data_IF_317153929140
#
_entry.id   IF_317153929140
#
_cell.length_a   1.000
_cell.length_b   1.000
_cell.length_c   1.000
_cell.angle_alpha   90.00
_cell.angle_beta   90.00
_cell.angle_gamma   90.00
#
_symmetry.space_group_name_H-M   'P 1'
#
loop_
_entity.id
_entity.type
_entity.pdbx_description
1 polymer ?
#
# COMPACT_ATOMS: atom_id res chain seq x y z
N UNK A 1 4.74 -37.89 -4.67
CA UNK A 1 5.49 -37.19 -4.01
C UNK A 1 4.60 -36.36 -3.50
N UNK A 2 4.38 -35.96 -1.78
CA UNK A 2 3.72 -35.33 -0.95
C UNK A 2 4.37 -33.79 -1.79
N UNK A 3 3.84 -32.98 -2.34
CA UNK A 3 3.94 -31.52 -2.30
C UNK A 3 3.79 -30.93 -1.04
N UNK A 4 4.82 -30.66 -0.79
CA UNK A 4 4.86 -29.72 0.78
C UNK A 4 4.98 -28.57 0.16
N UNK A 5 3.29 -27.89 0.76
CA UNK A 5 3.37 -26.31 0.40
C UNK A 5 3.52 -25.58 1.36
N UNK A 6 4.19 -24.38 1.38
CA UNK A 6 4.33 -23.76 2.31
C UNK A 6 3.52 -22.50 2.42
N UNK A 7 2.90 -22.30 3.38
CA UNK A 7 1.92 -20.62 3.55
C UNK A 7 2.59 -19.97 4.52
N UNK A 8 2.50 -18.33 4.30
CA UNK A 8 3.14 -17.56 4.92
C UNK A 8 2.31 -16.68 5.68
N UNK A 9 1.99 -17.14 7.60
CA UNK A 9 1.06 -16.46 8.22
C UNK A 9 1.40 -15.68 8.98
N UNK A 10 0.55 -14.44 8.65
CA UNK A 10 0.79 -12.86 9.14
C UNK A 10 -0.15 -13.05 10.12
N UNK A 11 0.73 -12.42 11.18
CA UNK A 11 -0.52 -11.78 12.52
C UNK A 11 0.01 -10.36 12.64
N UNK A 12 -1.03 -9.23 12.04
CA UNK A 12 -1.00 -7.86 12.31
C UNK A 12 -2.02 -7.63 13.34
N UNK A 13 -1.29 -6.95 14.78
CA UNK A 13 -2.48 -6.09 16.06
C UNK A 13 -1.85 -4.78 15.93
N UNK A 14 -3.24 -3.93 16.19
CA UNK A 14 -3.03 -2.64 16.84
C UNK A 14 -2.67 -2.80 18.32
N UNK A 15 -1.87 -1.74 18.72
CA UNK A 15 -1.30 -1.86 20.15
C UNK A 15 -1.87 -0.01 20.41
N UNK A 16 -1.51 0.47 21.66
CA UNK A 16 -1.53 1.82 22.19
C UNK A 16 -0.34 2.04 22.52
N UNK A 17 0.64 3.19 22.44
CA UNK A 17 2.07 3.65 23.09
C UNK A 17 1.60 4.21 23.41
N UNK A 18 2.30 4.28 24.62
CA UNK A 18 2.16 4.82 26.17
C UNK A 18 1.08 4.74 26.46
N UNK A 19 -0.12 3.86 26.44
CA UNK A 19 -1.42 3.66 27.18
C UNK A 19 -1.14 2.04 27.60
N UNK A 20 -2.76 2.36 28.51
CA UNK A 20 -3.14 0.62 28.66
C UNK A 20 -3.74 0.25 27.84
N UNK A 21 -3.93 -1.37 27.70
CA UNK A 21 -5.19 -1.84 26.92
C UNK A 21 -6.06 -1.43 27.08
N UNK A 22 -6.98 -0.89 28.16
CA UNK A 22 -7.72 -0.32 28.49
C UNK A 22 -8.28 0.69 27.72
N UNK A 23 -7.14 1.49 26.99
CA UNK A 23 -7.50 2.96 26.01
C UNK A 23 -7.96 2.04 24.58
N UNK A 24 -8.56 0.96 24.29
CA UNK A 24 -9.18 0.44 23.73
C UNK A 24 -10.81 0.18 24.28
N UNK A 25 -10.79 0.10 24.76
CA UNK A 25 -12.24 -0.35 25.48
C UNK A 25 -13.16 1.34 25.58
N UNK A 26 -12.45 2.75 25.26
CA UNK A 26 -13.63 3.80 25.11
C UNK A 26 -14.27 3.63 23.45
N UNK A 27 -15.40 3.76 24.00
CA UNK A 27 -16.02 3.80 22.64
C UNK A 27 -15.81 4.96 21.78
N UNK A 28 -15.32 5.69 21.83
CA UNK A 28 -13.95 6.88 20.98
C UNK A 28 -13.31 6.29 19.95
N UNK A 29 -12.30 4.91 20.40
CA UNK A 29 -11.47 4.09 20.23
C UNK A 29 -11.67 3.19 19.15
N UNK A 30 -13.46 2.65 18.90
CA UNK A 30 -13.86 1.85 18.70
C UNK A 30 -13.68 2.06 16.51
N UNK A 31 -14.26 3.66 16.19
CA UNK A 31 -14.23 3.49 14.87
C UNK A 31 -11.96 4.03 14.26
N UNK A 32 -12.04 4.59 15.27
CA UNK A 32 -10.46 4.61 14.53
C UNK A 32 -10.10 3.20 13.95
N UNK A 33 -10.26 2.30 15.16
CA UNK A 33 -9.34 0.85 15.10
C UNK A 33 -10.30 -0.19 13.47
N UNK A 34 -11.40 0.19 13.43
CA UNK A 34 -12.26 0.09 12.83
C UNK A 34 -12.04 0.43 10.89
N UNK A 35 -11.32 1.62 10.90
CA UNK A 35 -10.91 2.32 9.71
C UNK A 35 -9.53 1.65 9.32
N UNK A 36 -8.54 1.58 10.69
CA UNK A 36 -7.43 0.55 10.11
C UNK A 36 -7.76 -0.62 9.98
N UNK A 37 -8.48 -1.64 10.21
CA UNK A 37 -8.57 -3.18 10.09
C UNK A 37 -9.07 -2.82 8.36
N UNK A 38 -10.38 -2.07 8.68
CA UNK A 38 -10.44 -2.05 7.30
C UNK A 38 -9.70 -1.70 5.84
N UNK A 39 -8.84 -1.13 6.48
CA UNK A 39 -7.81 -0.69 5.51
C UNK A 39 -6.68 -2.06 5.25
N UNK A 40 -6.43 -2.29 6.41
CA UNK A 40 -5.34 -3.29 6.24
C UNK A 40 -5.92 -4.92 5.42
N UNK A 41 -7.34 -4.92 5.40
CA UNK A 41 -8.15 -5.67 4.77
C UNK A 41 -8.15 -5.69 3.51
N UNK A 42 -8.29 -4.48 2.51
CA UNK A 42 -7.60 -4.37 1.43
C UNK A 42 -6.83 -4.06 1.00
N UNK A 43 -5.72 -3.88 1.96
CA UNK A 43 -4.31 -4.06 1.49
C UNK A 43 -4.47 -5.95 1.42
N UNK A 44 -4.57 -6.63 2.22
CA UNK A 44 -3.96 -7.98 2.21
C UNK A 44 -4.98 -8.49 0.73
N UNK A 45 -6.26 -8.18 0.77
CA UNK A 45 -7.03 -8.63 -0.63
C UNK A 45 -5.85 -8.19 -2.31
N UNK A 46 -5.09 -6.54 -2.04
CA UNK A 46 -4.80 -6.22 -3.49
C UNK A 46 -3.57 -6.85 -3.54
N UNK A 47 -2.69 -7.83 -2.01
CA UNK A 47 -1.72 -8.99 -2.23
C UNK A 47 -2.04 -10.31 -2.31
N UNK A 48 -3.42 -10.50 -2.84
CA UNK A 48 -4.05 -11.72 -2.70
C UNK A 48 -3.56 -12.32 -2.18
N UNK A 49 -3.33 -12.27 -0.61
CA UNK A 49 -3.97 -12.79 0.76
C UNK A 49 -4.88 -13.21 1.20
N UNK A 50 -5.51 -14.26 2.10
CA UNK A 50 -6.37 -14.31 2.99
C UNK A 50 -6.58 -13.89 4.02
N UNK A 51 -7.62 -13.16 4.36
CA UNK A 51 -7.69 -12.89 6.06
C UNK A 51 -8.23 -14.07 6.54
N UNK A 52 -7.92 -15.12 7.54
CA UNK A 52 -8.27 -16.25 7.80
C UNK A 52 -9.27 -16.12 9.27
N UNK A 53 -8.70 -15.17 9.77
CA UNK A 53 -9.69 -14.52 11.15
C UNK A 53 -8.93 -12.70 11.29
N UNK A 54 -10.32 -12.50 11.57
CA UNK A 54 -10.66 -10.84 11.93
C UNK A 54 -10.60 -10.75 13.37
N UNK A 55 -10.18 -10.26 13.97
CA UNK A 55 -10.79 -9.96 15.96
C UNK A 55 -10.66 -8.57 16.08
N UNK A 56 -10.67 -8.33 17.64
CA UNK A 56 -11.09 -7.14 17.73
C UNK A 56 -9.96 -6.07 17.38
N UNK A 57 -8.88 -6.39 17.22
CA UNK A 57 -7.72 -5.49 17.00
C UNK A 57 -6.69 -5.82 16.28
N UNK A 58 -6.90 -6.62 15.41
CA UNK A 58 -6.12 -7.27 13.90
C UNK A 58 -6.73 -8.37 13.06
N UNK A 59 -5.89 -8.64 12.62
CA UNK A 59 -6.12 -9.90 11.33
C UNK A 59 -5.05 -11.00 11.66
N UNK A 60 -5.89 -12.42 11.43
CA UNK A 60 -4.30 -13.69 10.80
C UNK A 60 -4.99 -13.56 9.87
N UNK A 61 -3.65 -13.64 9.14
CA UNK A 61 -3.62 -13.65 7.54
C UNK A 61 -3.04 -14.74 6.98
N UNK A 62 -3.37 -15.31 5.80
CA UNK A 62 -2.01 -15.72 4.82
C UNK A 62 -1.71 -15.37 3.57
N UNK A 63 -0.65 -15.89 2.92
CA UNK A 63 -0.08 -15.20 1.82
C UNK A 63 0.30 -17.00 0.90
N UNK A 64 0.60 -17.02 -0.20
CA UNK A 64 1.07 -18.22 -1.16
C UNK A 64 2.33 -18.01 -0.84
N UNK A 65 3.29 -16.35 -0.71
CA UNK A 65 4.46 -15.84 -1.07
C UNK A 65 5.38 -15.28 -0.14
N UNK A 66 6.29 -15.47 0.48
CA UNK A 66 7.22 -14.53 0.70
C UNK A 66 6.88 -13.34 0.76
N UNK A 67 7.24 -12.83 -0.29
CA UNK A 67 7.37 -11.59 -1.02
C UNK A 67 5.94 -10.92 -0.90
N UNK A 68 4.73 -11.12 -1.31
CA UNK A 68 3.52 -11.00 -0.88
C UNK A 68 3.38 -10.53 0.74
N UNK A 69 3.60 -11.73 1.55
CA UNK A 69 3.22 -11.24 2.90
C UNK A 69 4.22 -10.07 3.35
N UNK A 70 5.02 -10.03 2.98
CA UNK A 70 6.32 -8.86 3.29
C UNK A 70 5.74 -7.90 2.98
N UNK A 71 5.30 -7.27 2.09
CA UNK A 71 5.08 -6.14 0.86
C UNK A 71 3.57 -5.62 1.43
N UNK A 72 2.76 -6.46 1.72
CA UNK A 72 1.58 -6.25 2.23
C UNK A 72 1.33 -5.87 3.43
N UNK A 73 2.89 -6.33 4.96
CA UNK A 73 3.17 -6.19 5.91
C UNK A 73 3.39 -4.20 5.76
N UNK A 74 4.93 -4.16 5.18
CA UNK A 74 4.92 -2.54 4.95
C UNK A 74 3.85 -1.73 4.22
N UNK A 75 2.79 -2.12 3.67
CA UNK A 75 2.05 -1.21 3.39
C UNK A 75 0.81 -1.21 3.78
N UNK A 76 0.65 -1.75 4.89
CA UNK A 76 -0.20 -2.37 6.31
C UNK A 76 0.50 -0.97 7.08
N UNK A 77 1.50 -1.01 7.40
CA UNK A 77 2.19 0.32 7.92
C UNK A 77 1.66 1.30 7.74
N UNK A 78 2.58 1.62 6.70
CA UNK A 78 2.20 2.96 5.93
C UNK A 78 0.93 3.73 6.01
N UNK A 79 -0.06 2.85 5.76
CA UNK A 79 -1.74 2.93 5.56
C UNK A 79 -2.22 3.10 7.18
N UNK A 80 -1.38 2.75 7.85
CA UNK A 80 -1.94 2.77 9.46
C UNK A 80 -1.10 3.85 9.84
N UNK A 81 0.09 3.98 9.44
CA UNK A 81 1.05 5.47 9.91
C UNK A 81 0.47 7.14 9.62
N UNK A 82 -0.11 6.93 8.59
CA UNK A 82 -0.95 8.17 7.65
C UNK A 82 -2.41 8.60 8.19
N UNK A 83 -3.18 7.72 8.91
CA UNK A 83 -3.78 7.90 9.64
C UNK A 83 -3.84 8.49 10.45
N UNK A 84 -4.56 9.69 11.06
CA UNK A 84 -5.16 10.80 12.05
C UNK A 84 -4.74 9.73 13.37
N UNK A 85 -4.39 10.47 14.62
CA UNK A 85 -4.00 10.12 15.66
C UNK A 85 -5.62 10.22 16.33
N UNK A 86 -6.10 9.08 17.35
CA UNK A 86 -7.10 9.43 17.78
C UNK A 86 -6.76 9.69 19.05
N UNK A 87 -7.07 10.66 19.86
CA UNK A 87 -7.07 11.60 21.28
C UNK A 87 -5.54 11.18 21.38
N UNK A 88 -5.10 11.24 22.67
CA UNK A 88 -3.85 11.37 23.10
C UNK A 88 -3.22 10.35 23.20
N UNK A 89 -3.46 8.77 23.04
CA UNK A 89 -2.74 7.88 22.77
C UNK A 89 -2.62 7.52 21.03
N UNK A 90 -1.32 6.87 20.42
CA UNK A 90 -1.07 6.64 19.37
C UNK A 90 -1.01 5.33 19.32
N UNK A 91 -1.86 4.91 18.06
CA UNK A 91 -1.59 3.52 17.92
C UNK A 91 -1.26 3.30 17.24
N UNK A 92 -0.11 2.03 17.08
CA UNK A 92 0.67 1.33 16.51
C UNK A 92 0.33 0.16 15.71
N UNK A 93 0.95 -0.49 14.92
CA UNK A 93 0.76 -1.72 14.34
C UNK A 93 2.26 -2.77 14.39
N UNK A 94 1.66 -3.99 15.06
CA UNK A 94 2.54 -4.67 15.28
C UNK A 94 3.05 -5.98 14.38
N UNK A 95 3.63 -6.22 13.22
CA UNK A 95 3.08 -7.50 12.66
C UNK A 95 4.42 -8.59 12.56
N UNK A 96 3.74 -9.54 12.64
CA UNK A 96 4.89 -10.65 12.64
C UNK A 96 4.83 -12.05 11.69
N UNK A 97 5.68 -12.45 11.05
CA UNK A 97 5.54 -12.91 9.93
C UNK A 97 6.35 -14.38 10.23
N UNK A 98 5.39 -15.51 9.94
CA UNK A 98 6.33 -16.91 9.89
C UNK A 98 6.35 -17.84 8.80
N UNK A 99 6.78 -18.58 8.30
CA UNK A 99 6.59 -19.68 7.17
C UNK A 99 5.92 -20.79 7.48
N UNK A 100 5.02 -20.77 8.03
CA UNK A 100 4.36 -22.60 8.25
C UNK A 100 4.44 -23.45 7.37
N UNK A 101 4.15 -24.74 7.45
CA UNK A 101 3.91 -26.09 6.51
C UNK A 101 2.66 -26.16 6.37
N UNK A 102 1.38 -26.53 5.05
CA UNK A 102 0.24 -27.12 5.05
C UNK A 102 0.21 -28.78 4.46
N UNK A 103 0.49 -29.12 5.82
CA UNK A 103 -0.01 -30.59 5.76
C UNK A 103 -1.23 -31.00 5.28
N UNK A 104 -1.83 -31.62 4.36
CA UNK A 104 -3.08 -31.64 4.02
C UNK A 104 -4.28 -32.21 4.84
N UNK A 105 -3.80 -32.68 6.29
CA UNK A 105 -4.84 -33.12 7.05
C UNK A 105 -4.42 -32.94 8.45
N UNK A 106 -3.93 -31.67 8.72
CA UNK A 106 -3.83 -31.13 10.45
C UNK A 106 -3.93 -30.15 10.75
N UNK A 107 -5.22 -29.41 11.42
CA UNK A 107 -5.55 -28.04 11.90
C UNK A 107 -4.30 -27.94 12.79
N UNK A 108 -3.58 -28.60 13.13
CA UNK A 108 -2.88 -28.29 14.64
C UNK A 108 -1.69 -27.47 14.19
N UNK A 109 -0.69 -28.04 12.57
CA UNK A 109 0.34 -27.14 12.13
C UNK A 109 0.17 -25.77 11.75
N UNK A 110 -1.10 -25.21 10.98
CA UNK A 110 -1.67 -24.28 10.76
C UNK A 110 -2.13 -23.43 11.94
N UNK A 111 -2.49 -23.52 12.90
CA UNK A 111 -2.42 -23.20 14.40
C UNK A 111 -1.15 -22.81 15.13
N UNK A 112 0.00 -23.75 14.67
CA UNK A 112 1.16 -23.43 15.56
C UNK A 112 2.00 -22.28 14.57
N UNK A 113 1.74 -22.43 13.45
CA UNK A 113 2.31 -21.65 12.40
C UNK A 113 2.01 -19.66 12.90
N UNK A 114 0.60 -19.85 13.00
CA UNK A 114 -0.12 -18.42 13.15
C UNK A 114 0.37 -18.30 14.65
N UNK A 115 0.62 -18.97 15.34
CA UNK A 115 0.69 -18.80 16.77
C UNK A 115 2.23 -18.00 16.82
N UNK A 116 3.30 -18.86 15.94
CA UNK A 116 4.40 -18.31 16.02
C UNK A 116 4.74 -16.92 15.65
N UNK A 117 3.56 -17.03 14.28
CA UNK A 117 3.51 -15.34 14.00
C UNK A 117 3.18 -14.07 14.95
N UNK A 118 2.01 -14.62 15.64
CA UNK A 118 1.76 -13.80 16.86
C UNK A 118 2.69 -13.82 18.07
N UNK A 119 3.53 -14.47 18.13
CA UNK A 119 4.90 -14.55 18.67
C UNK A 119 5.68 -13.41 18.42
N UNK A 120 5.86 -12.96 16.84
CA UNK A 120 6.92 -12.22 16.54
C UNK A 120 6.22 -10.79 16.14
N UNK A 121 5.09 -10.86 16.36
CA UNK A 121 4.40 -9.47 16.42
C UNK A 121 4.16 -8.78 18.09
N UNK A 122 5.63 -8.31 18.71
CA UNK A 122 5.97 -7.39 19.34
C UNK A 122 6.69 -6.69 19.56
N UNK A 123 6.84 -6.05 18.03
CA UNK A 123 7.46 -4.76 17.59
C UNK A 123 6.80 -3.61 17.65
N UNK A 124 6.44 -2.46 18.56
CA UNK A 124 5.53 -1.42 18.21
C UNK A 124 5.99 -0.99 16.84
N UNK A 125 4.78 -0.15 16.17
CA UNK A 125 5.19 0.12 14.76
C UNK A 125 5.97 -0.97 13.78
N UNK A 126 6.58 -1.87 14.76
CA UNK A 126 7.17 -2.84 13.60
C UNK A 126 7.14 -3.76 12.75
N UNK A 127 7.52 -4.73 12.33
CA UNK A 127 7.47 -5.93 10.95
C UNK A 127 8.65 -6.88 11.87
N UNK A 128 8.40 -8.07 12.06
CA UNK A 128 9.41 -9.16 12.42
C UNK A 128 8.86 -9.84 11.51
N UNK A 129 10.23 -10.90 11.14
CA UNK A 129 9.92 -11.77 10.38
C UNK A 129 10.90 -13.26 11.45
N UNK A 130 10.34 -14.35 10.65
CA UNK A 130 11.36 -15.81 10.84
C UNK A 130 12.58 -15.77 9.83
N UNK A 131 13.57 -16.37 10.22
CA UNK A 131 14.51 -16.97 9.00
C UNK A 131 13.60 -17.68 8.08
N UNK A 132 12.75 -18.32 8.24
CA UNK A 132 12.13 -19.48 6.97
C UNK A 132 11.49 -17.93 6.03
N UNK A 133 11.01 -16.97 6.16
CA UNK A 133 10.45 -16.07 5.31
C UNK A 133 11.84 -15.11 4.81
N UNK A 134 12.74 -14.82 5.54
CA UNK A 134 13.90 -14.64 4.72
C UNK A 134 14.46 -15.56 3.70
N UNK A 135 14.80 -16.52 4.36
CA UNK A 135 14.97 -17.96 2.81
C UNK A 135 14.64 -17.58 1.98
N UNK A 136 13.33 -17.16 1.84
CA UNK A 136 11.84 -16.99 0.93
C UNK A 136 11.55 -15.99 -0.03
N UNK A 137 12.36 -14.88 0.56
CA UNK A 137 11.84 -13.30 -0.04
C UNK A 137 13.24 -13.21 -1.38
N UNK A 138 12.85 -12.42 -2.13
CA UNK A 138 13.74 -11.86 -3.26
C UNK A 138 15.08 -11.04 -2.51
N UNK A 139 16.04 -11.48 -3.15
CA UNK A 139 17.38 -10.80 -2.60
C UNK A 139 17.39 -9.38 -3.05
N UNK A 140 16.31 -8.38 -3.60
CA UNK A 140 16.85 -7.10 -3.84
C UNK A 140 15.73 -6.62 -2.31
N UNK A 141 14.66 -7.26 -1.79
CA UNK A 141 13.98 -6.98 -0.49
C UNK A 141 14.67 -7.12 0.92
N UNK A 142 15.52 -8.33 0.50
CA UNK A 142 16.36 -8.65 1.52
C UNK A 142 17.30 -7.58 2.35
N UNK A 143 17.31 -6.59 1.78
CA UNK A 143 18.45 -5.37 1.87
C UNK A 143 18.00 -4.62 3.46
N UNK A 144 16.33 -4.64 3.16
CA UNK A 144 15.72 -4.08 4.42
C UNK A 144 15.45 -5.24 5.92
N UNK A 145 15.87 -6.61 5.75
CA UNK A 145 16.02 -6.84 6.81
C UNK A 145 17.40 -7.32 7.67
N UNK A 146 16.92 -7.12 9.15
CA UNK A 146 17.63 -6.71 10.04
C UNK A 146 18.14 -7.63 11.34
N UNK A 147 19.01 -8.56 11.33
CA UNK A 147 18.40 -9.81 12.10
C UNK A 147 18.93 -9.17 13.79
N UNK A 148 17.45 -10.17 14.58
CA UNK A 148 17.65 -9.64 15.98
C UNK A 148 18.14 -10.79 16.87
N UNK A 149 18.95 -10.51 17.69
CA UNK A 149 20.21 -11.24 18.16
C UNK A 149 19.65 -11.51 19.52
N UNK A 150 18.74 -10.69 20.20
CA UNK A 150 17.84 -11.19 21.10
C UNK A 150 16.17 -11.30 21.23
N UNK A 151 16.14 -12.01 20.69
CA UNK A 151 14.49 -12.50 20.10
C UNK A 151 14.48 -13.45 21.20
N UNK A 152 13.63 -13.31 22.02
CA UNK A 152 13.18 -14.84 22.88
C UNK A 152 12.83 -16.56 22.06
N UNK A 153 13.43 -17.69 23.12
CA UNK A 153 13.03 -18.55 22.61
C UNK A 153 14.26 -19.39 21.49
N UNK A 154 13.39 -20.17 20.40
CA UNK A 154 14.55 -20.45 19.45
C UNK A 154 14.33 -20.25 18.10
N UNK A 155 13.48 -19.55 17.66
CA UNK A 155 12.94 -18.72 16.93
C UNK A 155 14.05 -17.20 16.37
N UNK A 156 14.98 -17.76 15.11
CA UNK A 156 15.58 -16.79 14.78
C UNK A 156 14.81 -15.46 13.70
N UNK A 157 14.88 -14.41 14.27
CA UNK A 157 14.00 -13.71 14.41
C UNK A 157 14.43 -12.33 13.70
N UNK A 158 14.47 -11.17 12.84
CA UNK A 158 14.83 -10.65 12.02
C UNK A 158 13.63 -9.38 11.47
N UNK A 159 14.11 -8.13 12.22
CA UNK A 159 13.31 -6.81 11.83
C UNK A 159 13.17 -6.47 10.57
N UNK A 160 12.36 -5.78 10.04
CA UNK A 160 11.69 -5.50 8.60
C UNK A 160 12.11 -3.48 8.93
N UNK A 161 12.93 -2.88 8.31
CA UNK A 161 13.12 -1.65 8.05
C UNK A 161 12.35 -1.07 7.19
N UNK A 162 11.28 -1.12 7.08
CA UNK A 162 10.06 -0.54 6.20
C UNK A 162 10.10 0.80 6.28
N UNK A 163 10.38 1.61 6.87
CA UNK A 163 10.98 3.03 6.72
C UNK A 163 11.98 3.50 6.06
N UNK A 164 12.75 2.69 5.54
CA UNK A 164 13.83 3.14 4.83
C UNK A 164 13.46 3.37 3.24
N UNK A 165 14.20 4.71 2.82
CA UNK A 165 13.98 5.03 1.40
C UNK A 165 14.30 3.74 0.01
N UNK A 166 15.05 2.73 0.95
CA UNK A 166 15.01 1.12 -0.03
C UNK A 166 13.58 0.56 -0.18
N UNK A 167 12.90 0.54 1.05
CA UNK A 167 11.21 0.50 1.10
C UNK A 167 10.44 0.94 -0.06
N UNK A 168 10.58 1.92 -0.68
CA UNK A 168 10.34 3.23 -1.21
C UNK A 168 10.99 2.56 -2.86
N UNK A 169 12.57 2.27 -2.44
CA UNK A 169 13.00 2.04 -3.98
C UNK A 169 13.07 0.51 -4.34
N UNK A 170 13.20 -0.44 -3.15
CA UNK A 170 13.40 -1.88 -3.40
C UNK A 170 11.82 -1.92 -4.01
N UNK A 171 10.88 -1.64 -3.85
CA UNK A 171 9.76 -1.62 -5.29
C UNK A 171 10.14 -1.16 -6.11
N UNK A 172 11.63 -0.58 -5.99
CA UNK A 172 11.90 -0.32 -7.80
C UNK A 172 11.30 0.47 -7.96
N UNK A 173 11.27 2.11 -9.02
CA UNK A 173 10.51 2.79 -9.13
C UNK A 173 9.61 2.37 -10.37
N UNK A 174 9.43 0.38 -10.97
CA UNK A 174 8.52 -0.42 -11.55
C UNK A 174 7.73 -0.59 -10.04
N UNK A 175 6.11 0.06 -9.65
CA UNK A 175 5.28 -0.39 -8.72
C UNK A 175 5.14 -1.55 -8.88
N UNK A 176 5.74 -1.98 -7.53
CA UNK A 176 5.80 -3.17 -6.86
C UNK A 176 4.00 -3.93 -6.56
N UNK A 177 3.36 -2.87 -7.32
CA UNK A 177 1.78 -4.31 -7.51
C UNK A 177 2.35 -5.48 -8.50
N UNK A 178 2.17 -6.46 -7.28
CA UNK A 178 2.11 -7.73 -8.09
C UNK A 178 1.40 -7.39 -9.74
N UNK A 179 2.46 -7.59 -10.86
CA UNK A 179 1.98 -7.98 -12.10
C UNK A 179 1.18 -8.86 -12.27
N UNK A 180 1.07 -9.54 -11.15
CA UNK A 180 -0.20 -10.41 -11.57
C UNK A 180 -1.48 -10.70 -10.49
N UNK A 181 -1.98 -9.07 -10.50
CA UNK A 181 -3.01 -8.72 -10.21
C UNK A 181 -3.20 -8.18 -12.16
N UNK A 182 -4.23 -9.34 -12.18
CA UNK A 182 -4.14 -9.37 -13.94
C UNK A 182 -3.16 -9.01 -14.94
N UNK A 183 -3.27 -10.00 -16.14
CA UNK A 183 -2.17 -9.35 -17.21
C UNK A 183 -2.49 -7.97 -17.37
N UNK A 184 -1.23 -7.54 -17.73
CA UNK A 184 -1.74 -6.47 -17.92
C UNK A 184 -2.57 -6.02 -18.93
N UNK A 185 -3.97 -4.62 -18.87
CA UNK A 185 -5.17 -4.59 -19.50
C UNK A 185 -3.94 -4.39 -21.27
N UNK A 186 -4.36 -5.60 -21.97
CA UNK A 186 -4.52 -5.92 -23.62
C UNK A 186 -4.52 -3.72 -24.18
N UNK A 187 -3.54 -3.14 -24.06
CA UNK A 187 -3.52 -1.70 -24.52
C UNK A 187 -3.32 -0.98 -23.84
N UNK A 188 -3.05 0.86 -23.75
CA UNK A 188 -2.60 1.69 -22.70
C UNK A 188 -3.31 1.81 -21.47
N UNK A 189 -2.88 1.35 -20.83
CA UNK A 189 -3.20 1.77 -18.93
C UNK A 189 -2.32 3.00 -18.48
N UNK A 190 -3.23 3.27 -17.54
CA UNK A 190 -2.78 4.68 -16.72
C UNK A 190 -3.13 4.00 -14.80
N UNK A 191 -2.24 4.56 -14.08
CA UNK A 191 -2.33 4.53 -12.96
C UNK A 191 -2.20 5.71 -12.54
N UNK A 192 -3.35 6.30 -11.53
CA UNK A 192 -3.17 7.62 -10.88
C UNK A 192 -3.22 7.30 -9.08
N UNK A 193 -1.85 7.75 -8.40
CA UNK A 193 -2.02 8.25 -7.12
C UNK A 193 -1.87 9.64 -6.60
N UNK A 194 -3.16 9.81 -6.14
CA UNK A 194 -2.89 11.17 -4.96
C UNK A 194 -3.16 10.68 -3.46
N UNK A 195 -2.36 11.12 -2.73
CA UNK A 195 -2.36 10.52 -1.51
C UNK A 195 -2.82 8.87 -1.20
N UNK A 196 -3.31 8.67 -0.63
CA UNK A 196 -4.14 7.54 -0.32
C UNK A 196 -5.17 7.01 -1.28
N UNK A 197 -5.27 7.32 -1.99
CA UNK A 197 -6.18 7.27 -3.60
C UNK A 197 -5.55 6.64 -4.62
N UNK A 198 -5.97 5.50 -5.16
CA UNK A 198 -5.38 5.09 -6.36
C UNK A 198 -6.49 5.06 -7.76
N UNK A 199 -6.42 5.54 -9.09
CA UNK A 199 -7.37 5.73 -9.73
C UNK A 199 -6.57 5.24 -11.01
N UNK A 200 -7.23 3.96 -11.46
CA UNK A 200 -6.80 3.20 -12.76
C UNK A 200 -8.13 3.89 -14.27
N UNK A 201 -7.28 4.05 -15.15
CA UNK A 201 -8.00 4.12 -16.61
C UNK A 201 -7.70 2.62 -16.89
N UNK A 202 -8.85 1.80 -17.17
CA UNK A 202 -9.00 0.59 -18.02
C UNK A 202 -9.80 0.79 -18.99
N UNK A 203 -9.78 -0.62 -20.01
CA UNK A 203 -10.83 -0.56 -20.24
C UNK A 203 -12.41 -0.22 -20.58
N UNK A 204 -12.55 -0.83 -19.16
CA UNK A 204 -14.20 -1.06 -18.58
C UNK A 204 -13.91 0.36 -17.71
N UNK A 205 -13.06 1.36 -17.24
CA UNK A 205 -13.33 3.10 -16.86
C UNK A 205 -12.43 3.37 -17.37
N UNK A 206 -12.19 4.28 -19.01
CA UNK A 206 -11.94 4.85 -19.65
C UNK A 206 -11.33 6.29 -19.38
N UNK A 207 -12.50 6.48 -18.63
CA UNK A 207 -12.15 8.32 -17.85
C UNK A 207 -11.53 8.47 -16.90
N UNK A 208 -11.13 9.18 -16.78
CA UNK A 208 -11.43 9.60 -14.73
C UNK A 208 -11.28 11.29 -14.92
N UNK A 209 -12.28 11.95 -14.53
CA UNK A 209 -12.64 13.42 -13.95
C UNK A 209 -11.83 14.04 -13.24
N UNK A 210 -10.99 15.08 -13.22
CA UNK A 210 -10.31 16.10 -12.16
C UNK A 210 -11.08 17.39 -12.43
N UNK A 211 -11.63 17.58 -10.57
CA UNK A 211 -12.14 18.91 -10.22
C UNK A 211 -12.16 19.05 -8.95
N UNK A 212 -12.35 20.40 -8.79
CA UNK A 212 -12.99 20.97 -7.32
C UNK A 212 -14.69 20.42 -6.89
N UNK A 213 -15.49 20.11 -8.40
CA UNK A 213 -16.58 19.59 -8.07
C UNK A 213 -16.36 18.34 -7.78
N UNK A 214 -17.63 18.25 -5.86
CA UNK A 214 -17.44 17.46 -5.65
C UNK A 214 -17.65 15.58 -6.23
N UNK A 215 -18.24 15.97 -7.76
CA UNK A 215 -18.67 14.74 -8.71
C UNK A 215 -17.14 14.05 -9.11
N UNK A 216 -15.98 15.10 -9.43
CA UNK A 216 -15.00 14.65 -9.87
C UNK A 216 -14.59 13.28 -9.42
N UNK A 217 -14.08 12.28 -10.01
CA UNK A 217 -13.23 10.90 -9.49
C UNK A 217 -11.92 11.39 -8.55
N UNK A 218 -11.47 12.39 -9.39
CA UNK A 218 -10.64 13.30 -8.31
C UNK A 218 -10.55 14.51 -7.47
N UNK A 219 -11.11 14.93 -6.53
CA UNK A 219 -11.53 16.43 -5.97
C UNK A 219 -10.42 17.08 -5.16
N UNK A 220 -10.31 17.99 -6.05
CA UNK A 220 -9.30 18.93 -5.07
C UNK A 220 -9.67 20.16 -4.55
N UNK A 221 -9.86 20.20 -3.06
CA UNK A 221 -10.58 21.69 -1.99
C UNK A 221 -8.98 22.08 -2.31
N UNK A 222 -8.97 22.91 -3.83
CA UNK A 222 -8.28 24.40 -3.53
C UNK A 222 -8.84 25.00 -4.43
N UNK A 223 -8.94 26.75 -4.95
CA UNK A 223 -9.18 27.83 -5.53
C UNK A 223 -8.67 27.96 -6.61
N UNK A 224 -7.26 27.48 -7.03
CA UNK A 224 -6.68 27.53 -8.01
C UNK A 224 -6.94 26.25 -9.31
N UNK A 225 -7.62 25.08 -8.39
CA UNK A 225 -8.37 24.01 -9.70
C UNK A 225 -9.85 24.56 -10.16
N UNK A 226 -9.74 24.53 -11.31
CA UNK A 226 -11.27 24.68 -11.92
C UNK A 226 -12.51 23.51 -11.47
N UNK A 227 -13.66 23.96 -11.39
CA UNK A 227 -14.79 22.67 -10.74
C UNK A 227 -14.63 21.54 -11.58
N UNK A 228 -14.92 21.96 -12.95
CA UNK A 228 -14.17 21.13 -14.05
C UNK A 228 -12.62 21.35 -14.41
N UNK A 229 -12.10 21.09 -14.54
CA UNK A 229 -10.48 20.91 -14.50
C UNK A 229 -9.83 20.27 -15.55
N UNK A 230 -9.72 18.61 -15.34
CA UNK A 230 -9.66 18.32 -16.68
C UNK A 230 -10.55 16.78 -16.75
N UNK A 231 -9.65 16.41 -17.72
CA UNK A 231 -10.40 14.72 -18.26
C UNK A 231 -9.24 14.20 -18.62
N UNK A 232 -9.22 13.16 -17.93
CA UNK A 232 -7.78 11.68 -18.30
C UNK A 232 -8.72 10.93 -19.07
N UNK A 233 -8.35 10.64 -20.51
CA UNK A 233 -9.18 9.20 -21.20
C UNK A 233 -7.89 8.76 -21.75
N UNK A 234 -8.53 7.21 -21.72
CA UNK A 234 -7.98 6.17 -22.65
C UNK A 234 -8.07 5.77 -23.89
N UNK A 235 -7.72 5.71 -24.77
CA UNK A 235 -7.89 6.02 -26.38
C UNK A 235 -7.01 4.83 -26.80
N UNK A 236 -7.63 4.63 -27.74
CA UNK A 236 -6.85 3.45 -28.59
C UNK A 236 -5.19 3.35 -28.64
N UNK A 237 -4.21 4.35 -29.36
CA UNK A 237 -3.42 5.38 -29.24
C UNK A 237 -2.62 5.60 -28.20
N UNK A 238 -3.16 5.73 -27.01
CA UNK A 238 -2.35 6.17 -25.91
C UNK A 238 -3.40 6.90 -24.61
N UNK A 239 -2.82 7.46 -23.52
CA UNK A 239 -3.58 8.00 -22.59
C UNK A 239 -3.37 9.63 -23.03
N UNK A 240 -4.94 10.11 -22.61
CA UNK A 240 -4.44 12.15 -23.00
C UNK A 240 -5.35 12.36 -22.30
N UNK A 241 -4.41 13.73 -21.24
CA UNK A 241 -4.95 14.37 -20.69
C UNK A 241 -5.82 15.77 -21.59
N UNK A 242 -6.63 15.84 -21.19
CA UNK A 242 -7.46 17.30 -21.94
C UNK A 242 -7.65 17.94 -21.15
N UNK A 243 -7.22 19.29 -20.71
CA UNK A 243 -7.24 20.38 -20.14
C UNK A 243 -8.58 21.49 -20.32
N UNK A 244 -9.30 21.75 -19.35
CA UNK A 244 -10.60 22.65 -19.55
C UNK A 244 -10.69 23.88 -18.54
N UNK A 245 -8.99 24.15 -18.13
CA UNK A 245 -9.19 24.86 -16.69
C UNK A 245 -8.70 26.21 -17.15
N UNK A 246 -9.27 26.88 -15.98
CA UNK A 246 -8.52 28.57 -15.86
C UNK A 246 -6.75 28.67 -16.02
N UNK A 247 -6.47 27.36 -15.10
CA UNK A 247 -4.88 27.80 -14.80
C UNK A 247 -4.00 26.97 -15.62
N UNK A 248 -4.74 25.65 -16.30
CA UNK A 248 -3.90 24.74 -16.57
C UNK A 248 -3.31 23.47 -15.76
N UNK A 249 -3.09 22.35 -16.16
CA UNK A 249 -2.81 21.64 -15.65
C UNK A 249 -0.84 21.29 -16.02
N UNK A 250 0.01 21.29 -14.83
CA UNK A 250 1.29 20.82 -15.17
C UNK A 250 1.80 19.69 -15.19
N UNK A 251 2.39 19.04 -16.26
CA UNK A 251 2.81 17.94 -16.27
C UNK A 251 4.20 18.14 -16.21
N UNK A 252 4.95 17.29 -15.26
CA UNK A 252 6.41 16.77 -15.35
C UNK A 252 6.82 14.96 -15.37
N UNK A 253 7.02 14.84 -16.73
CA UNK A 253 7.61 13.54 -16.53
C UNK A 253 9.03 13.10 -15.33
N UNK A 254 9.08 11.85 -15.28
CA UNK A 254 10.40 11.30 -14.38
C UNK A 254 11.44 11.78 -15.58
N UNK A 255 11.89 11.76 -16.78
CA UNK A 255 12.73 12.13 -17.86
C UNK A 255 12.78 13.15 -18.45
N UNK A 256 11.57 13.89 -17.99
CA UNK A 256 11.80 15.22 -19.08
C UNK A 256 11.15 16.49 -18.57
N UNK A 257 11.15 17.46 -19.33
CA UNK A 257 10.76 18.47 -19.46
C UNK A 257 9.00 19.25 -18.43
N UNK A 258 9.22 20.14 -17.44
CA UNK A 258 7.94 20.14 -16.81
C UNK A 258 7.30 20.67 -18.45
N UNK A 259 5.68 20.47 -18.44
CA UNK A 259 4.87 21.53 -19.79
C UNK A 259 3.69 21.74 -18.87
N UNK A 260 3.24 23.07 -19.29
CA UNK A 260 1.50 23.25 -19.14
C UNK A 260 1.03 23.16 -20.41
N UNK A 261 0.02 22.43 -19.71
CA UNK A 261 -1.21 22.10 -20.65
C UNK A 261 -2.10 23.14 -20.25
N UNK A 262 -3.13 24.03 -21.22
CA UNK A 262 -4.07 24.81 -20.52
C UNK A 262 -5.02 25.36 -21.92
N UNK A 263 -6.23 24.82 -21.98
CA UNK A 263 -7.18 24.90 -22.92
C UNK A 263 -6.79 23.70 -24.16
N UNK A 264 -6.28 22.42 -23.77
CA UNK A 264 -5.39 21.79 -24.96
C UNK A 264 -5.12 20.55 -24.25
N UNK A 265 -4.92 19.71 -25.17
CA UNK A 265 -4.40 18.33 -24.93
C UNK A 265 -3.02 17.83 -24.37
N UNK A 266 -2.83 16.54 -24.02
CA UNK A 266 -1.74 16.09 -23.90
C UNK A 266 -1.42 14.70 -24.38
N UNK A 267 -0.54 14.22 -24.80
CA UNK A 267 -0.46 12.04 -24.49
C UNK A 267 0.48 12.11 -23.36
N UNK A 268 -0.18 11.57 -22.42
CA UNK A 268 1.07 11.06 -21.14
C UNK A 268 1.69 9.97 -21.50
N UNK A 269 2.95 9.57 -21.25
CA UNK A 269 3.76 8.93 -21.39
C UNK A 269 4.66 8.42 -19.92
N UNK A 270 5.08 7.21 -20.08
CA UNK A 270 6.14 6.83 -19.05
C UNK A 270 5.41 7.29 -17.56
N UNK A 271 5.76 7.65 -16.39
CA UNK A 271 5.61 7.97 -15.32
C UNK A 271 6.07 9.66 -15.08
N UNK A 272 5.67 9.85 -13.99
CA UNK A 272 5.88 11.65 -13.57
C UNK A 272 4.85 12.37 -12.48
N UNK A 273 4.58 13.40 -12.99
CA UNK A 273 3.98 13.93 -11.74
C UNK A 273 2.87 15.04 -12.58
N UNK A 274 1.50 15.24 -11.87
CA UNK A 274 0.48 16.24 -12.48
C UNK A 274 0.05 17.11 -11.14
N UNK A 275 0.30 18.54 -11.50
CA UNK A 275 -0.50 19.56 -10.94
C UNK A 275 -1.11 20.16 -11.58
N UNK A 276 -2.50 20.65 -10.49
CA UNK A 276 -3.43 20.79 -10.92
C UNK A 276 -3.79 22.71 -10.94
N UNK A 277 -3.52 23.59 -11.53
CA UNK A 277 -4.17 25.15 -11.56
C UNK A 277 -3.10 25.59 -11.03
N UNK A 278 -1.59 24.78 -11.10
CA UNK A 278 -0.19 26.08 -10.16
C UNK A 278 0.90 25.29 -11.06
N UNK A 279 1.95 25.85 -11.51
CA UNK A 279 3.20 25.26 -11.35
C UNK A 279 3.79 24.62 -10.23
N UNK A 280 4.87 23.65 -10.64
CA UNK A 280 5.71 23.29 -9.70
C UNK A 280 7.08 24.11 -9.61
N UNK A 281 6.64 24.76 -8.04
CA UNK A 281 7.56 25.73 -7.30
C UNK A 281 8.00 24.65 -6.57
N UNK A 282 8.65 23.49 -6.81
CA UNK A 282 9.53 22.16 -6.08
C UNK A 282 8.95 22.17 -4.52
N UNK A 283 7.83 21.80 -4.60
CA UNK A 283 6.39 21.67 -3.70
C UNK A 283 5.74 20.50 -4.54
N UNK A 284 5.85 18.88 -4.01
CA UNK A 284 4.89 18.05 -4.52
C UNK A 284 3.93 17.90 -3.96
N UNK A 285 3.23 19.03 -2.78
CA UNK A 285 2.24 18.72 -2.08
C UNK A 285 1.08 19.00 -3.02
N UNK A 286 0.49 18.41 -3.17
CA UNK A 286 -0.90 17.92 -3.92
C UNK A 286 -0.53 18.01 -5.10
N UNK A 287 0.59 17.14 -5.61
CA UNK A 287 0.57 16.35 -6.63
C UNK A 287 0.12 15.52 -6.98
N UNK A 288 -0.53 14.48 -8.37
CA UNK A 288 -0.81 13.21 -8.52
C UNK A 288 0.77 12.54 -9.34
N UNK A 289 0.89 11.84 -8.85
CA UNK A 289 1.69 11.04 -9.44
C UNK A 289 0.76 9.99 -10.77
N UNK A 290 1.38 9.90 -11.86
CA UNK A 290 1.03 9.48 -12.96
C UNK A 290 1.81 8.06 -13.49
N UNK A 291 1.51 6.72 -13.85
CA UNK A 291 2.24 6.02 -14.89
C UNK A 291 1.24 5.39 -15.89
N UNK A 292 2.09 5.18 -16.84
CA UNK A 292 1.38 4.95 -18.21
C UNK A 292 2.25 3.65 -18.45
N UNK A 293 1.75 2.89 -18.87
CA UNK A 293 2.37 0.57 -19.57
C UNK A 293 1.56 0.65 -20.77
#
# INVERSE_FOLDING_TARGET
>A
MNDVRHKYHVHAELTVIGGTSAAFDDAKAGRPVERRLNRMERVVVAFRGKVEQRFAKGLKISFDTADAALLSACEMQHRCAELPQVSKHRLALCVGIHRGLVRQRSKDSADNAQDIASQLAVSEDGIVVSEGVVADINTQINKIVIRLDDFPGEIKAFNVDWQSEITASAFGGESVWPASIGLPPTGPYLRLHHGLKTLELTKENPVVTVGRDPKSDLVFVNSHVSRNHCQIKRRADGIVLIDASVNGTCIKPDDGTETLVKNDSAVLKGKGLLLFGRPFNGERRGSVRYEVY
#
